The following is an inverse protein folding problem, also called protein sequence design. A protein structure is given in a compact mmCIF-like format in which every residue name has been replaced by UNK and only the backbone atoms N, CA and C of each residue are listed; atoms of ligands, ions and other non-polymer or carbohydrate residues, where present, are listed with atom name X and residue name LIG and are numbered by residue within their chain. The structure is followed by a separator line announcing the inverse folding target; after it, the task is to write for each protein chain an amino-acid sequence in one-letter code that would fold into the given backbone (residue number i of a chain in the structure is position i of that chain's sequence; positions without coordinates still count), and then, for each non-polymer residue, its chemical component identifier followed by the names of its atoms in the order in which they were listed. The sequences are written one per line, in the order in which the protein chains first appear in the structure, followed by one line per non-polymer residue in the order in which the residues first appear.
data_IF_402569495234
#
_entry.id   IF_402569495234
#
_cell.length_a   1.000
_cell.length_b   1.000
_cell.length_c   1.000
_cell.angle_alpha   90.00
_cell.angle_beta   90.00
_cell.angle_gamma   90.00
#
_symmetry.space_group_name_H-M   'P 1'
#
loop_
_entity.id
_entity.type
_entity.pdbx_description
1 polymer ?
#
# COMPACT_ATOMS: atom_id res chain seq x y z
N UNK A 1 21.14 3.16 -46.19
CA UNK A 1 19.94 3.00 -45.36
C UNK A 1 19.76 2.88 -44.03
N UNK A 2 19.51 4.18 -43.00
CA UNK A 2 20.23 3.95 -41.39
C UNK A 2 18.93 3.60 -40.75
N UNK A 3 18.98 2.81 -40.13
CA UNK A 3 18.35 1.95 -39.39
C UNK A 3 18.07 3.71 -37.89
N UNK A 4 16.95 4.21 -38.71
CA UNK A 4 16.34 5.16 -37.02
C UNK A 4 15.76 4.37 -36.20
N UNK A 5 16.66 3.84 -34.74
CA UNK A 5 16.29 3.50 -33.82
C UNK A 5 15.44 4.76 -33.08
N UNK A 6 13.81 3.80 -32.93
CA UNK A 6 13.29 4.90 -32.39
C UNK A 6 12.91 4.78 -30.74
N UNK A 7 13.85 5.89 -30.17
CA UNK A 7 13.46 6.29 -29.11
C UNK A 7 12.36 6.56 -28.72
N UNK A 8 11.81 5.11 -27.85
CA UNK A 8 10.70 5.37 -27.20
C UNK A 8 10.72 6.16 -26.40
N UNK A 9 10.23 7.44 -26.59
CA UNK A 9 9.80 8.49 -25.13
C UNK A 9 9.37 7.90 -23.57
N UNK A 10 10.43 7.95 -23.23
CA UNK A 10 10.19 7.32 -21.30
C UNK A 10 9.30 8.08 -20.56
N UNK A 11 8.35 9.19 -21.39
CA UNK A 11 7.74 9.94 -20.54
C UNK A 11 6.33 10.18 -20.55
N UNK A 12 5.79 8.74 -21.33
CA UNK A 12 3.96 9.25 -21.06
C UNK A 12 3.65 8.70 -19.38
N UNK A 13 2.85 9.92 -19.09
CA UNK A 13 2.41 9.97 -17.74
C UNK A 13 1.81 8.73 -17.33
N UNK A 14 2.34 8.11 -16.30
CA UNK A 14 2.06 6.81 -16.09
C UNK A 14 0.28 6.98 -15.23
N UNK A 15 -0.12 6.28 -15.64
CA UNK A 15 -1.77 6.70 -15.12
C UNK A 15 -1.97 5.74 -13.61
N UNK A 16 -2.28 6.93 -12.78
CA UNK A 16 -2.11 6.42 -11.15
C UNK A 16 -2.63 5.21 -10.64
N UNK A 17 -4.06 4.88 -11.39
CA UNK A 17 -4.71 3.84 -11.38
C UNK A 17 -4.97 2.28 -12.20
N UNK A 18 -3.93 2.39 -13.00
CA UNK A 18 -3.75 1.58 -14.15
C UNK A 18 -2.44 0.76 -13.74
N UNK A 19 -2.53 -0.67 -13.88
CA UNK A 19 -0.95 -1.61 -13.71
C UNK A 19 -0.38 -1.31 -15.13
N UNK A 20 0.75 -1.06 -15.47
CA UNK A 20 1.72 -1.58 -15.94
C UNK A 20 0.85 -3.22 -16.39
N UNK A 21 1.07 -3.84 -17.49
CA UNK A 21 1.30 -5.09 -18.19
C UNK A 21 2.54 -5.20 -18.70
N UNK A 22 3.29 -4.53 -19.42
CA UNK A 22 4.49 -4.62 -19.82
C UNK A 22 5.63 -3.59 -19.30
N UNK A 23 7.35 -3.95 -19.60
CA UNK A 23 7.81 -3.01 -19.36
C UNK A 23 8.00 -2.41 -17.71
N UNK A 24 7.50 -3.84 -16.70
CA UNK A 24 7.68 -3.23 -15.43
C UNK A 24 9.54 -2.52 -15.01
N UNK A 25 8.97 -1.80 -14.46
CA UNK A 25 9.74 -1.12 -13.18
C UNK A 25 10.79 -2.12 -12.56
N UNK A 26 12.37 -2.45 -12.44
CA UNK A 26 12.49 -3.68 -11.68
C UNK A 26 12.36 -2.83 -10.41
N UNK A 27 12.47 -3.88 -9.72
CA UNK A 27 11.70 -4.50 -8.24
C UNK A 27 13.05 -5.61 -7.47
N UNK A 28 13.79 -5.63 -6.89
CA UNK A 28 13.81 -6.70 -6.11
C UNK A 28 13.27 -6.62 -4.63
N UNK A 29 12.13 -7.68 -3.66
CA UNK A 29 11.94 -7.59 -2.36
C UNK A 29 13.24 -7.33 -1.72
N UNK A 30 12.83 -6.63 -0.39
CA UNK A 30 14.17 -6.50 0.36
C UNK A 30 12.75 -6.65 1.98
N UNK A 31 14.02 -6.66 2.81
CA UNK A 31 13.07 -6.82 4.49
C UNK A 31 12.43 -5.95 4.61
N UNK A 32 12.62 -4.23 4.13
CA UNK A 32 11.83 -3.48 4.36
C UNK A 32 10.97 -3.27 3.54
N UNK A 33 10.27 -3.88 2.44
CA UNK A 33 9.31 -3.96 1.80
C UNK A 33 8.41 -5.34 2.23
N UNK A 34 8.88 -6.10 3.07
CA UNK A 34 8.00 -7.48 3.49
C UNK A 34 7.43 -6.03 4.66
N UNK A 35 8.04 -5.48 5.54
CA UNK A 35 7.63 -4.68 6.70
C UNK A 35 6.40 -3.59 5.87
N UNK A 36 6.44 -3.24 4.68
CA UNK A 36 5.32 -2.56 4.13
C UNK A 36 4.46 -3.32 3.81
N UNK A 37 4.76 -4.78 3.46
CA UNK A 37 3.08 -5.39 3.59
C UNK A 37 2.87 -5.82 4.74
N UNK A 38 3.67 -5.66 5.59
CA UNK A 38 3.04 -6.28 6.95
C UNK A 38 2.18 -4.89 7.67
N UNK A 39 2.63 -3.78 7.23
CA UNK A 39 1.74 -2.30 7.27
C UNK A 39 0.68 -2.22 6.47
N UNK A 40 0.66 -3.18 5.58
CA UNK A 40 -0.44 -3.15 4.47
C UNK A 40 -1.95 -3.86 5.07
N UNK A 41 -1.14 -5.12 5.83
CA UNK A 41 -1.97 -5.85 6.39
C UNK A 41 -2.47 -5.20 7.61
N UNK A 42 -1.55 -4.90 8.62
CA UNK A 42 -2.12 -4.08 9.44
C UNK A 42 -2.62 -3.04 9.53
N UNK A 43 -2.65 -2.27 8.82
CA UNK A 43 -3.57 -1.13 8.69
C UNK A 43 -4.58 -0.80 7.77
N UNK A 44 -4.66 -2.13 7.20
CA UNK A 44 -5.63 -2.36 5.72
C UNK A 44 -5.51 -1.13 4.52
N UNK A 45 -5.73 0.50 4.96
CA UNK A 45 -5.56 1.05 4.15
C UNK A 45 -4.26 1.85 5.07
N UNK A 46 -3.36 2.55 3.65
CA UNK A 46 -2.28 3.47 4.31
C UNK A 46 -1.37 4.01 2.92
N UNK A 47 -1.08 5.62 3.68
CA UNK A 47 -0.18 6.15 2.75
C UNK A 47 1.43 6.39 2.74
N UNK A 48 2.29 6.77 2.03
CA UNK A 48 3.48 7.11 2.08
C UNK A 48 3.79 8.08 3.34
N UNK A 49 2.87 8.85 3.92
CA UNK A 49 3.08 9.21 5.11
C UNK A 49 3.37 8.49 6.11
N UNK A 50 2.61 7.45 6.14
CA UNK A 50 2.27 5.93 6.91
C UNK A 50 3.50 5.57 7.02
N UNK A 51 3.94 5.17 6.43
CA UNK A 51 5.53 4.13 6.26
C UNK A 51 6.31 5.21 6.10
N UNK A 52 6.56 7.01 6.11
CA UNK A 52 7.54 7.43 6.34
C UNK A 52 7.46 7.42 8.08
N UNK A 53 6.21 7.82 8.53
CA UNK A 53 6.28 7.80 10.00
C UNK A 53 6.64 6.36 10.40
N UNK A 54 6.42 5.31 10.15
CA UNK A 54 6.37 4.39 11.44
C UNK A 54 7.59 3.46 10.97
N UNK A 55 8.25 3.74 9.60
CA UNK A 55 9.19 2.59 8.73
C UNK A 55 10.41 3.83 9.00
N UNK A 56 10.14 5.07 8.76
CA UNK A 56 11.17 6.08 8.21
C UNK A 56 11.19 6.36 6.43
N UNK A 57 12.79 7.19 6.19
CA UNK A 57 12.99 6.65 4.56
C UNK A 57 12.59 8.21 3.63
N UNK A 58 13.03 8.37 3.00
CA UNK A 58 12.74 9.82 2.26
C UNK A 58 11.37 9.41 1.43
N UNK A 59 10.61 10.84 1.35
CA UNK A 59 9.15 10.70 0.56
C UNK A 59 9.19 10.35 -0.76
N UNK A 60 10.23 10.73 -1.44
CA UNK A 60 10.41 10.66 -2.85
C UNK A 60 10.56 9.02 -2.65
N UNK A 61 11.83 8.46 -2.11
CA UNK A 61 12.25 7.38 -2.61
C UNK A 61 10.95 6.11 -2.10
N UNK A 62 10.47 6.95 -1.34
CA UNK A 62 8.67 5.83 -0.58
C UNK A 62 7.83 5.64 -1.73
N UNK A 63 7.41 6.79 -2.23
CA UNK A 63 6.61 6.88 -3.42
C UNK A 63 6.51 6.36 -4.56
N UNK A 64 8.29 6.28 -4.85
CA UNK A 64 8.43 5.65 -6.26
C UNK A 64 8.62 4.29 -5.91
N UNK A 65 8.77 3.57 -4.47
CA UNK A 65 8.78 2.10 -4.09
C UNK A 65 7.69 1.57 -4.11
N UNK A 66 6.58 2.24 -3.61
CA UNK A 66 5.36 1.86 -3.61
C UNK A 66 4.71 1.79 -4.50
N UNK A 67 4.66 2.62 -5.57
CA UNK A 67 4.36 2.36 -7.42
C UNK A 67 4.94 1.42 -8.09
N UNK A 68 6.29 1.55 -7.76
CA UNK A 68 6.77 0.21 -8.25
C UNK A 68 5.94 -1.31 -7.55
N UNK A 69 5.70 -1.42 -6.21
CA UNK A 69 5.02 -2.92 -5.74
C UNK A 69 4.13 -2.38 -6.09
N UNK A 70 3.10 -1.36 -6.26
CA UNK A 70 1.79 -1.26 -6.95
C UNK A 70 2.05 -2.26 -8.18
N UNK A 71 2.85 -1.97 -9.51
CA UNK A 71 2.80 -2.52 -10.88
C UNK A 71 3.18 -3.63 -10.85
N UNK A 72 3.68 -4.46 -9.92
CA UNK A 72 4.40 -5.91 -9.52
C UNK A 72 3.41 -6.50 -8.96
N UNK A 73 2.07 -5.43 -8.43
CA UNK A 73 0.64 -6.18 -7.62
C UNK A 73 1.12 -6.41 -6.56
N UNK A 74 2.00 -6.31 -5.80
CA UNK A 74 2.10 -6.48 -4.21
C UNK A 74 1.43 -5.60 -3.50
N UNK A 75 1.03 -4.37 -3.68
CA UNK A 75 0.24 -3.29 -3.39
C UNK A 75 -1.26 -3.04 -4.16
N UNK A 76 -2.04 -2.79 -3.76
CA UNK A 76 -3.96 -1.86 -4.38
C UNK A 76 -3.10 -1.00 -4.43
N UNK A 77 -4.25 -0.44 -5.17
CA UNK A 77 -5.15 1.47 -5.16
C UNK A 77 -6.91 1.03 -5.32
N UNK A 78 -7.02 1.34 -4.24
CA UNK A 78 -8.73 1.07 -4.31
C UNK A 78 -9.08 2.43 -5.37
N UNK A 79 -9.95 1.88 -6.28
CA UNK A 79 -10.97 3.17 -7.02
C UNK A 79 -11.39 3.90 -6.73
N UNK A 80 -11.82 3.65 -5.46
CA UNK A 80 -12.84 4.95 -4.55
C UNK A 80 -11.85 6.28 -4.36
N UNK A 81 -11.01 6.46 -4.71
CA UNK A 81 -9.67 7.05 -4.40
C UNK A 81 -10.18 7.96 -5.57
N UNK A 82 -10.61 7.82 -6.83
CA UNK A 82 -11.57 8.51 -7.94
C UNK A 82 -11.97 9.76 -7.31
N UNK A 83 -13.27 9.12 -6.28
CA UNK A 83 -13.92 10.39 -5.44
C UNK A 83 -13.80 11.17 -4.86
N UNK A 84 -12.59 10.65 -4.29
CA UNK A 84 -11.92 11.00 -3.05
C UNK A 84 -11.32 12.31 -3.80
N UNK A 85 -10.79 11.75 -4.96
CA UNK A 85 -10.15 13.17 -5.26
C UNK A 85 -10.68 14.10 -6.10
N UNK A 86 -12.19 14.00 -6.33
CA UNK A 86 -13.26 15.09 -6.20
C UNK A 86 -13.43 15.92 -5.65
N UNK A 87 -13.05 15.64 -4.09
CA UNK A 87 -13.41 16.07 -3.16
C UNK A 87 -12.05 17.20 -2.50
N UNK A 88 -10.71 16.96 -3.38
CA UNK A 88 -9.68 17.39 -3.07
C UNK A 88 -8.38 16.55 -2.65
N UNK A 89 -8.81 15.37 -2.04
CA UNK A 89 -7.75 14.26 -1.88
C UNK A 89 -6.97 14.07 -2.14
N UNK A 90 -5.45 14.13 -2.57
CA UNK A 90 -4.40 13.86 -3.30
C UNK A 90 -3.21 12.57 -3.09
N UNK A 91 -3.06 12.29 -1.82
CA UNK A 91 -2.60 11.29 -1.25
C UNK A 91 -2.83 10.02 -2.04
N UNK A 92 -2.00 9.23 -2.60
CA UNK A 92 -2.26 7.63 -2.85
C UNK A 92 -2.12 7.03 -1.60
N UNK A 93 -3.78 6.16 -1.84
CA UNK A 93 -3.71 4.86 -0.55
C UNK A 93 -3.45 3.90 -1.22
N UNK A 94 -3.01 3.09 -0.38
CA UNK A 94 -2.37 1.62 -0.64
C UNK A 94 -2.99 0.47 0.04
N UNK A 95 -3.13 -0.49 -0.15
CA UNK A 95 -4.07 -1.78 0.39
C UNK A 95 -2.69 -3.59 0.17
N UNK A 96 -2.95 -4.04 1.12
CA UNK A 96 -2.47 -5.21 0.67
C UNK A 96 -3.02 -5.88 -0.71
N UNK A 97 -1.94 -6.44 -1.88
CA UNK A 97 -2.79 -7.66 -2.56
C UNK A 97 -2.25 -8.65 -2.72
N UNK A 98 -3.59 -9.42 -3.28
CA UNK A 98 -3.12 -10.64 -3.41
C UNK A 98 -1.53 -11.44 -3.15
N UNK A 99 -1.14 -11.34 -4.40
CA UNK A 99 0.68 -11.44 -4.49
C UNK A 99 1.26 -11.19 -3.25
N UNK A 100 1.41 -9.59 -2.94
CA UNK A 100 2.26 -9.32 -1.64
C UNK A 100 1.74 -9.97 -0.37
N UNK A 101 0.54 -10.67 -0.41
CA UNK A 101 -0.04 -11.76 1.36
C UNK A 101 1.08 -12.64 1.09
N UNK A 102 1.17 -13.39 -0.37
CA UNK A 102 1.25 -14.64 -0.49
C UNK A 102 3.11 -14.30 -0.34
N UNK A 103 3.74 -13.46 -0.57
CA UNK A 103 5.49 -12.83 -0.26
C UNK A 103 4.95 -12.89 1.30
N UNK A 104 4.49 -12.25 2.06
CA UNK A 104 4.34 -12.28 3.19
C UNK A 104 3.76 -13.62 4.35
N UNK A 105 2.96 -14.17 3.75
CA UNK A 105 2.81 -15.60 4.17
C UNK A 105 4.03 -16.69 4.30
N UNK A 106 5.04 -16.62 3.12
CA UNK A 106 6.33 -17.30 2.89
C UNK A 106 7.27 -16.88 3.78
N UNK A 107 7.51 -15.54 4.25
CA UNK A 107 8.27 -14.78 4.85
C UNK A 107 8.21 -15.17 6.06
N UNK A 108 6.81 -15.02 6.48
CA UNK A 108 6.58 -15.04 8.21
C UNK A 108 6.35 -16.62 8.37
N UNK A 109 6.11 -17.35 7.49
CA UNK A 109 5.84 -18.71 7.34
C UNK A 109 4.33 -18.56 8.79
N UNK A 110 3.48 -18.14 7.85
CA UNK A 110 2.50 -17.87 8.66
C UNK A 110 0.88 -17.43 7.68
N UNK A 111 0.25 -18.43 7.28
CA UNK A 111 -0.88 -18.60 6.65
C UNK A 111 -2.28 -17.58 6.89
N UNK A 112 -1.84 -16.94 8.50
CA UNK A 112 -3.12 -16.09 8.40
C UNK A 112 -3.15 -14.74 7.23
N UNK A 113 -2.21 -14.53 6.72
CA UNK A 113 -1.90 -13.52 5.38
C UNK A 113 -2.77 -14.00 4.27
N UNK A 114 -2.93 -15.47 4.08
CA UNK A 114 -3.37 -15.94 2.98
C UNK A 114 -5.26 -15.46 2.77
N UNK A 115 -5.72 -14.67 3.25
CA UNK A 115 -7.02 -13.96 2.71
C UNK A 115 -7.28 -14.06 1.47
N UNK A 116 -8.86 -15.13 0.92
CA UNK A 116 -9.24 -14.83 0.12
C UNK A 116 -9.98 -13.50 -0.57
N UNK A 117 -9.95 -13.23 -1.63
CA UNK A 117 -10.26 -12.12 -2.55
C UNK A 117 -9.71 -10.20 -1.95
N UNK A 118 -8.08 -10.77 -1.53
CA UNK A 118 -7.63 -9.16 -1.73
C UNK A 118 -8.12 -8.35 -2.26
N UNK A 119 -8.15 -7.88 -3.67
CA UNK A 119 -8.12 -7.41 -4.08
C UNK A 119 -10.08 -6.80 -4.64
N UNK A 120 -10.79 -7.98 -4.47
CA UNK A 120 -12.02 -7.88 -4.32
C UNK A 120 -12.32 -6.94 -2.95
N UNK A 121 -11.96 -7.28 -2.09
CA UNK A 121 -12.62 -6.47 -0.77
C UNK A 121 -12.07 -5.27 -0.98
N UNK A 122 -10.85 -5.29 -1.21
CA UNK A 122 -9.79 -3.80 -1.77
C UNK A 122 -10.91 -2.73 -2.41
N UNK A 123 -11.59 -3.27 -3.56
CA UNK A 123 -12.55 -2.35 -4.59
C UNK A 123 -14.00 -2.56 -4.20
N UNK A 124 -14.37 -3.08 -3.69
CA UNK A 124 -15.89 -3.40 -2.39
C UNK A 124 -16.38 -2.22 -1.58
N UNK A 125 -15.60 -1.72 -0.96
CA UNK A 125 -15.29 -0.51 0.57
C UNK A 125 -16.24 0.62 -0.31
N UNK A 126 -16.87 1.39 0.31
CA UNK A 126 -17.59 2.21 -0.25
C UNK A 126 -16.86 3.91 -0.21
N UNK A 127 -16.83 4.72 -0.90
CA UNK A 127 -15.70 5.82 -0.55
C UNK A 127 -16.62 6.56 1.16
N UNK A 128 -17.41 6.66 1.82
CA UNK A 128 -16.98 6.86 3.24
C UNK A 128 -16.65 6.03 4.10
N UNK A 129 -16.84 4.82 4.22
CA UNK A 129 -16.43 3.43 4.84
C UNK A 129 -14.27 3.70 4.44
N UNK A 130 -13.97 3.78 3.31
CA UNK A 130 -12.99 4.06 3.08
C UNK A 130 -12.34 4.88 3.65
N UNK A 131 -12.70 6.33 3.43
CA UNK A 131 -12.07 7.69 4.30
C UNK A 131 -12.20 7.17 5.90
N UNK A 132 -13.51 6.33 6.41
CA UNK A 132 -13.50 6.40 7.64
C UNK A 132 -12.11 4.95 8.15
N UNK A 133 -11.97 4.26 7.39
CA UNK A 133 -10.87 2.94 7.56
C UNK A 133 -9.66 3.49 7.31
N UNK A 134 -9.52 4.83 6.76
CA UNK A 134 -8.09 5.55 6.20
C UNK A 134 -7.66 6.31 7.84
N UNK A 135 -8.76 6.90 8.33
CA UNK A 135 -8.70 7.76 9.54
C UNK A 135 -8.22 6.64 10.98
N UNK A 136 -9.01 5.80 10.69
CA UNK A 136 -8.50 4.59 11.96
C UNK A 136 -6.88 4.09 11.72
N UNK A 137 -6.65 4.21 10.35
CA UNK A 137 -5.27 4.16 10.18
C UNK A 137 -4.44 5.33 10.85
N UNK A 138 -4.88 6.76 10.67
CA UNK A 138 -4.04 8.07 10.80
C UNK A 138 -3.80 7.77 12.22
N UNK A 139 -5.30 7.13 13.02
CA UNK A 139 -5.17 7.79 14.56
C UNK A 139 -3.99 6.22 14.97
N UNK A 140 -4.10 4.87 14.92
CA UNK A 140 -3.35 4.16 15.01
C UNK A 140 -1.71 4.40 14.57
N UNK A 141 -1.56 5.31 13.76
CA UNK A 141 -0.27 5.39 13.57
C UNK A 141 0.17 6.24 14.40
N UNK A 142 -0.48 7.29 14.94
CA UNK A 142 -0.11 8.51 16.16
C UNK A 142 0.03 7.78 16.95
N UNK A 143 -0.94 6.57 17.47
CA UNK A 143 -0.92 6.03 19.20
C UNK A 143 0.39 5.29 18.99
N UNK A 144 0.11 4.44 18.00
CA UNK A 144 2.11 3.76 17.70
C UNK A 144 2.70 4.54 18.05
N UNK A 145 3.19 5.38 17.57
CA UNK A 145 4.35 6.43 17.37
C UNK A 145 4.50 7.06 18.90
N UNK A 146 3.44 7.53 19.68
CA UNK A 146 3.12 8.22 20.72
C UNK A 146 3.87 6.82 22.13
N UNK A 147 3.28 5.89 21.86
CA UNK A 147 3.90 4.99 22.61
C UNK A 147 5.17 4.35 22.46
N UNK A 148 5.73 4.56 21.26
CA UNK A 148 6.99 4.16 20.91
C UNK A 148 8.40 5.65 21.78
N UNK A 149 7.69 6.15 22.30
CA UNK A 149 8.05 7.71 22.37
C UNK A 149 8.38 7.47 24.26
N UNK A 150 7.43 6.23 24.83
CA UNK A 150 7.12 6.02 26.38
C UNK A 150 7.78 4.62 26.54
N UNK A 151 9.00 4.40 27.33
CA UNK A 151 8.94 2.92 27.76
C UNK A 151 8.27 2.19 28.64
N UNK A 152 7.55 3.08 28.94
CA UNK A 152 6.12 2.66 30.07
C UNK A 152 5.45 2.18 29.92
N UNK A 153 4.86 2.39 28.36
CA UNK A 153 3.58 1.97 27.89
C UNK A 153 3.36 1.28 26.33
N UNK A 154 3.16 0.29 25.99
CA UNK A 154 3.13 -0.64 25.12
C UNK A 154 1.35 -0.48 25.08
N UNK A 155 1.58 -0.80 23.23
CA UNK A 155 -0.02 -1.33 22.67
C UNK A 155 0.01 -3.03 22.42
N UNK A 156 -0.91 -3.20 23.80
CA UNK A 156 -0.77 -4.70 23.68
C UNK A 156 -1.43 -5.27 22.54
N UNK A 157 -2.42 -5.01 21.73
CA UNK A 157 -3.30 -5.38 20.76
C UNK A 157 -4.01 -4.24 19.95
N UNK A 158 -3.62 -5.06 18.77
CA UNK A 158 -4.84 -3.59 17.70
C UNK A 158 -5.50 -4.76 17.00
N UNK A 159 -6.83 -4.77 17.42
CA UNK A 159 -7.76 -5.54 16.15
C UNK A 159 -8.10 -5.11 14.87
N UNK A 160 -7.23 -5.27 13.19
CA UNK A 160 -7.47 -4.95 12.24
C UNK A 160 -8.84 -4.80 11.91
N UNK A 161 -9.91 -3.77 11.47
CA UNK A 161 -11.20 -4.09 11.12
C UNK A 161 -10.96 -5.08 9.99
N UNK A 162 -12.18 -5.92 10.30
CA UNK A 162 -11.98 -6.76 9.19
C UNK A 162 -11.82 -6.83 7.90
N UNK A 163 -11.34 -7.87 6.98
CA UNK A 163 -11.30 -7.65 5.64
C UNK A 163 -13.09 -8.25 5.00
N UNK A 164 -13.93 -8.91 5.45
CA UNK A 164 -14.81 -8.94 4.56
C UNK A 164 -16.09 -8.05 5.10
N UNK A 165 -16.71 -7.79 4.16
CA UNK A 165 -17.62 -7.36 4.16
C UNK A 165 -18.98 -8.83 3.80
N UNK A 166 -19.28 -8.64 5.02
CA UNK A 166 -20.36 -10.48 4.86
C UNK A 166 -21.23 -10.06 3.44
#
# INVERSE_FOLDING_TARGET
MGNITDHISTNERRRLFVRLTENLPPLRLTARDVRILELAYEYRFFTAAHVRALIGGSKRNLTERLSRMYHHGYLDRPKQQLTLRLFGYRDIIYALAHPGARVLARYRQDNRYLKPRWTENNNAVKAPQFLHTLMISDFRACLTLACRSRPDLSLAAWDTPATSLA
#
